data_IF_852317232257
#
_entry.id   IF_852317232257
#
_cell.length_a   1.000
_cell.length_b   1.000
_cell.length_c   1.000
_cell.angle_alpha   90.00
_cell.angle_beta   90.00
_cell.angle_gamma   90.00
#
_symmetry.space_group_name_H-M   'P 1'
#
loop_
_entity.id
_entity.type
_entity.pdbx_description
1 polymer ?
#
# COMPACT_ATOMS: atom_id res chain seq x y z
N UNK A 1 9.25 14.62 -19.16
CA UNK A 1 7.30 14.85 -18.96
C UNK A 1 6.98 15.41 -20.18
N UNK A 2 7.19 16.71 -20.68
CA UNK A 2 6.96 17.90 -21.23
C UNK A 2 5.95 17.17 -22.32
N UNK A 3 6.39 16.32 -22.96
CA UNK A 3 5.90 16.26 -24.16
C UNK A 3 3.81 15.28 -23.95
N UNK A 4 4.32 14.97 -22.69
CA UNK A 4 2.53 14.33 -22.25
C UNK A 4 1.97 15.32 -21.87
N UNK A 5 2.27 16.18 -20.72
CA UNK A 5 2.04 17.66 -20.61
C UNK A 5 1.18 18.24 -21.84
N UNK A 6 1.71 18.69 -22.92
CA UNK A 6 1.68 19.10 -24.13
C UNK A 6 0.72 17.93 -24.85
N UNK A 7 0.24 16.71 -25.08
CA UNK A 7 -0.76 16.09 -25.35
C UNK A 7 -1.79 16.28 -24.37
N UNK A 8 -1.48 16.22 -23.43
CA UNK A 8 -3.25 16.70 -22.35
C UNK A 8 -3.35 17.59 -22.57
N UNK A 9 -2.47 18.63 -22.80
CA UNK A 9 -3.22 20.33 -22.99
C UNK A 9 -4.26 20.15 -24.09
N UNK A 10 -3.67 19.84 -25.11
CA UNK A 10 -4.28 19.67 -26.67
C UNK A 10 -5.40 18.53 -26.88
N UNK A 11 -5.03 17.48 -25.97
CA UNK A 11 -6.21 16.49 -26.51
C UNK A 11 -6.80 15.92 -25.18
N UNK A 12 -6.91 16.50 -23.89
CA UNK A 12 -7.32 16.36 -22.72
C UNK A 12 -7.40 14.60 -22.03
N UNK A 13 -7.00 13.82 -22.75
CA UNK A 13 -6.44 12.07 -22.30
C UNK A 13 -5.88 12.35 -20.65
N UNK A 14 -7.02 12.20 -19.93
CA UNK A 14 -6.28 12.11 -18.11
C UNK A 14 -5.86 10.50 -18.21
N UNK A 15 -5.82 9.78 -18.99
CA UNK A 15 -5.30 8.12 -18.82
C UNK A 15 -4.05 8.31 -19.18
N UNK A 16 -3.52 8.54 -20.44
CA UNK A 16 -2.17 8.95 -20.73
C UNK A 16 -1.27 9.80 -19.79
N UNK A 17 -2.07 10.54 -19.23
CA UNK A 17 -1.27 11.61 -18.25
C UNK A 17 -1.27 10.84 -16.95
N UNK A 18 -2.07 10.22 -16.43
CA UNK A 18 -2.02 9.32 -15.05
C UNK A 18 -0.94 7.94 -15.17
N UNK A 19 -1.01 7.35 -16.67
CA UNK A 19 -0.08 6.38 -16.33
C UNK A 19 1.34 6.96 -16.88
N UNK A 20 1.89 8.25 -17.34
CA UNK A 20 3.14 8.24 -17.98
C UNK A 20 3.52 9.28 -16.29
N UNK A 21 2.48 9.88 -15.14
CA UNK A 21 2.87 10.27 -14.01
C UNK A 21 3.44 8.89 -13.09
N UNK A 22 2.79 7.44 -13.18
CA UNK A 22 3.26 6.60 -12.40
C UNK A 22 4.12 5.75 -13.20
N UNK A 23 4.44 6.10 -14.55
CA UNK A 23 6.29 5.91 -14.93
C UNK A 23 7.33 6.70 -14.41
N UNK A 24 6.56 7.71 -14.83
CA UNK A 24 7.92 8.77 -13.82
C UNK A 24 7.89 8.59 -12.65
N UNK A 25 6.94 8.36 -11.58
CA UNK A 25 7.53 8.41 -10.20
C UNK A 25 8.28 6.60 -9.70
N UNK A 26 8.06 5.88 -10.55
CA UNK A 26 8.16 4.53 -10.08
C UNK A 26 9.80 4.17 -11.01
N UNK A 27 9.84 5.04 -11.93
CA UNK A 27 11.44 5.08 -12.58
C UNK A 27 12.39 6.01 -11.75
N UNK A 28 11.69 6.50 -11.32
CA UNK A 28 12.46 7.85 -10.05
C UNK A 28 12.71 7.08 -9.09
N UNK A 29 12.30 6.26 -7.98
CA UNK A 29 12.36 5.37 -7.14
C UNK A 29 12.81 4.50 -7.68
N UNK A 30 13.18 3.81 -8.60
CA UNK A 30 14.22 2.78 -9.29
C UNK A 30 15.28 3.52 -8.87
N UNK A 31 16.02 4.58 -9.75
CA UNK A 31 17.36 4.54 -9.51
C UNK A 31 17.83 5.62 -7.60
N UNK A 32 16.82 5.60 -7.51
CA UNK A 32 17.25 6.40 -6.13
C UNK A 32 17.12 5.52 -4.69
N UNK A 33 16.30 5.02 -5.02
CA UNK A 33 16.05 4.14 -3.56
C UNK A 33 16.10 2.85 -3.77
N UNK A 34 15.71 1.95 -5.15
CA UNK A 34 15.68 0.21 -5.34
C UNK A 34 17.27 0.28 -5.56
N UNK A 35 18.18 0.96 -6.63
CA UNK A 35 19.54 0.93 -7.46
C UNK A 35 20.35 1.46 -5.90
N UNK A 36 20.12 2.22 -4.63
CA UNK A 36 21.17 2.56 -3.90
C UNK A 36 21.36 1.58 -3.36
N UNK A 37 22.83 1.37 -3.40
CA UNK A 37 23.77 0.37 -2.81
C UNK A 37 23.42 0.29 -1.15
N UNK A 38 23.04 1.48 -0.16
CA UNK A 38 22.92 1.57 1.18
C UNK A 38 21.46 0.69 1.40
N UNK A 39 20.37 0.81 0.71
CA UNK A 39 18.93 0.20 0.69
C UNK A 39 18.95 -0.79 0.19
N UNK A 40 19.76 -1.38 -0.89
CA UNK A 40 20.27 -2.73 -1.17
C UNK A 40 20.63 -3.85 -0.47
N UNK A 41 21.61 -3.19 0.60
CA UNK A 41 22.03 -3.83 1.49
C UNK A 41 21.27 -3.84 2.76
N UNK A 42 20.99 -2.85 3.24
CA UNK A 42 20.43 -2.81 4.34
C UNK A 42 18.77 -3.08 4.46
N UNK A 43 18.34 -3.29 3.14
CA UNK A 43 17.07 -3.57 3.11
C UNK A 43 16.17 -4.59 1.86
N UNK A 44 16.56 -4.54 0.63
CA UNK A 44 16.21 -5.31 -0.25
C UNK A 44 17.05 -6.57 -0.02
N UNK A 45 17.96 -6.32 0.17
CA UNK A 45 18.57 -8.27 0.57
C UNK A 45 18.54 -9.13 1.62
N UNK A 46 17.91 -8.27 2.65
CA UNK A 46 17.91 -8.83 3.80
C UNK A 46 17.26 -9.80 3.60
N UNK A 47 16.55 -10.76 4.95
CA UNK A 47 16.02 -12.05 4.57
C UNK A 47 14.43 -11.79 5.17
N UNK A 48 14.28 -10.87 6.11
CA UNK A 48 13.19 -10.13 6.29
C UNK A 48 12.58 -9.24 5.19
N UNK A 49 13.30 -8.97 4.28
CA UNK A 49 12.56 -8.21 3.55
C UNK A 49 11.75 -9.21 2.10
N UNK A 50 12.49 -9.70 1.99
CA UNK A 50 12.42 -10.94 0.94
C UNK A 50 11.46 -12.31 1.38
N UNK A 51 11.41 -12.36 3.07
CA UNK A 51 10.53 -13.05 3.39
C UNK A 51 8.77 -12.46 3.28
N UNK A 52 8.82 -10.91 3.55
CA UNK A 52 7.76 -10.00 3.22
C UNK A 52 7.31 -10.32 2.36
N UNK A 53 8.10 -10.21 0.85
CA UNK A 53 7.47 -10.41 -0.28
C UNK A 53 7.30 -11.65 -0.59
N UNK A 54 7.60 -12.64 -0.03
CA UNK A 54 7.30 -14.45 -0.25
C UNK A 54 6.05 -14.49 0.50
N UNK A 55 5.79 -14.47 1.80
CA UNK A 55 4.72 -13.95 2.57
C UNK A 55 3.64 -13.15 1.61
N UNK A 56 3.89 -12.47 0.99
CA UNK A 56 3.04 -11.56 0.34
C UNK A 56 2.35 -10.14 1.57
N UNK A 57 2.61 -10.22 2.36
CA UNK A 57 2.54 -9.44 3.60
C UNK A 57 2.39 -7.58 3.01
N UNK A 58 2.94 -7.47 1.97
CA UNK A 58 2.71 -5.82 1.78
C UNK A 58 1.13 -5.80 0.79
N UNK A 59 0.40 -4.67 1.05
CA UNK A 59 -1.25 -4.38 0.77
C UNK A 59 -1.14 -2.68 0.56
N UNK A 60 -1.54 -2.24 -0.95
CA UNK A 60 -2.08 -1.15 -0.67
C UNK A 60 -3.15 -1.24 -0.76
N UNK A 61 -4.32 -0.18 0.50
CA UNK A 61 -5.69 -0.58 0.60
C UNK A 61 -6.59 1.16 0.27
N UNK A 62 -7.45 1.19 -0.19
CA UNK A 62 -8.61 1.97 -0.48
C UNK A 62 -9.82 1.77 0.49
N UNK A 63 -10.01 2.46 1.53
CA UNK A 63 -10.92 2.60 2.54
C UNK A 63 -11.82 2.96 1.44
N UNK A 64 -13.61 2.72 1.66
CA UNK A 64 -14.84 3.18 0.81
C UNK A 64 -15.96 3.12 1.47
N UNK A 65 -17.14 3.94 1.31
CA UNK A 65 -18.54 4.08 2.02
C UNK A 65 -19.00 2.48 1.20
N UNK A 66 -19.13 1.70 1.54
CA UNK A 66 -20.13 0.93 1.32
C UNK A 66 -22.03 1.81 1.19
N UNK A 67 -22.33 1.24 0.49
CA UNK A 67 -23.61 2.30 -0.67
C UNK A 67 -24.80 1.96 0.58
N UNK A 68 -24.25 0.23 0.93
CA UNK A 68 -25.98 -0.14 1.52
C UNK A 68 -25.48 -0.43 2.76
N UNK A 69 -25.08 0.40 3.97
CA UNK A 69 -24.52 -0.08 5.28
C UNK A 69 -23.91 1.48 5.53
N UNK A 70 -25.21 2.23 6.77
CA UNK A 70 -24.74 3.44 6.92
C UNK A 70 -23.44 3.72 7.49
N UNK A 71 -22.45 4.11 6.98
CA UNK A 71 -20.83 3.81 7.93
C UNK A 71 -20.04 2.75 8.47
N UNK A 72 -20.40 1.79 7.28
CA UNK A 72 -19.88 0.19 6.90
C UNK A 72 -18.40 1.02 6.08
N UNK A 73 -17.13 0.34 6.43
CA UNK A 73 -16.12 0.74 5.38
C UNK A 73 -16.02 -0.78 4.74
N UNK A 74 -15.83 -0.57 3.49
CA UNK A 74 -15.47 -1.61 2.68
C UNK A 74 -13.63 -1.12 2.63
N UNK A 75 -13.06 -2.59 1.83
CA UNK A 75 -11.45 -2.10 1.77
C UNK A 75 -11.29 -2.72 0.26
N UNK A 76 -11.07 -1.91 -0.80
CA UNK A 76 -10.48 -2.26 -1.92
C UNK A 76 -8.48 -1.88 -2.03
N UNK A 77 -8.51 -3.11 -3.05
CA UNK A 77 -6.63 -2.36 -2.76
C UNK A 77 -6.28 -4.01 -3.97
N UNK A 78 -4.79 -3.23 -3.81
CA UNK A 78 -4.02 -4.92 -4.66
C UNK A 78 -2.97 -5.47 -3.43
N UNK A 79 -2.56 -6.18 -3.51
CA UNK A 79 -1.13 -6.70 -3.22
C UNK A 79 -0.08 -6.61 -3.87
N UNK A 80 0.88 -6.33 -3.04
CA UNK A 80 2.56 -5.84 -4.05
C UNK A 80 3.44 -7.03 -3.62
N UNK A 81 4.30 -7.52 -5.08
CA UNK A 81 4.57 -8.20 -4.75
C UNK A 81 6.02 -8.13 -6.06
N UNK A 82 7.32 -9.22 -5.74
CA UNK A 82 8.58 -8.41 -6.67
C UNK A 82 8.44 -6.51 -6.46
N UNK A 83 8.07 -5.83 -5.22
CA UNK A 83 8.88 -4.91 -5.52
C UNK A 83 10.05 -4.19 -6.19
N UNK A 84 11.10 -4.69 -6.09
CA UNK A 84 12.19 -4.51 -6.65
C UNK A 84 12.35 -4.54 -8.01
N UNK A 85 11.21 -4.91 -8.68
CA UNK A 85 11.36 -5.26 -10.41
C UNK A 85 10.51 -3.71 -10.56
N UNK A 86 10.86 -2.93 -11.35
CA UNK A 86 10.08 -1.69 -11.82
C UNK A 86 9.53 -1.99 -12.60
N UNK A 87 9.16 -2.75 -13.65
CA UNK A 87 7.90 -3.55 -14.32
C UNK A 87 6.77 -4.32 -13.46
N UNK A 88 7.23 -4.84 -12.30
CA UNK A 88 5.74 -4.97 -11.26
C UNK A 88 4.94 -3.46 -10.62
N UNK A 89 5.99 -3.08 -10.41
CA UNK A 89 5.36 -1.41 -9.81
C UNK A 89 4.73 -0.86 -10.36
N UNK A 90 5.06 -0.69 -12.26
CA UNK A 90 4.58 -0.06 -12.66
C UNK A 90 2.96 -0.40 -13.11
N UNK A 91 3.09 -1.93 -13.20
CA UNK A 91 1.74 -2.70 -13.67
C UNK A 91 0.84 -2.27 -12.29
N UNK A 92 1.26 -2.18 -11.28
CA UNK A 92 0.58 -2.19 -9.71
C UNK A 92 -0.20 -0.90 -10.19
N UNK A 93 0.89 0.20 -10.31
CA UNK A 93 0.33 1.22 -10.28
C UNK A 93 -0.94 1.72 -11.30
N UNK A 94 -0.99 0.73 -12.24
CA UNK A 94 -2.05 0.68 -13.62
C UNK A 94 -2.76 0.07 -13.21
N UNK A 95 -3.09 -1.15 -12.40
CA UNK A 95 -4.36 -1.54 -11.80
C UNK A 95 -4.63 -0.99 -10.75
N UNK A 96 -4.01 -0.04 -9.91
CA UNK A 96 -4.60 0.50 -9.02
C UNK A 96 -5.33 1.84 -9.53
N UNK A 97 -4.64 2.57 -10.29
CA UNK A 97 -5.25 3.52 -11.16
C UNK A 97 -6.81 2.85 -11.79
N UNK A 98 -6.94 1.73 -12.71
CA UNK A 98 -7.99 1.60 -13.09
C UNK A 98 -9.16 0.87 -11.91
N UNK A 99 -8.75 0.10 -10.72
CA UNK A 99 -9.13 0.15 -9.73
C UNK A 99 -9.84 1.68 -9.00
N UNK A 100 -9.28 2.62 -8.74
CA UNK A 100 -9.87 3.75 -8.34
C UNK A 100 -10.87 4.50 -9.54
N UNK A 101 -10.32 4.88 -10.46
CA UNK A 101 -10.87 5.17 -11.96
C UNK A 101 -11.89 4.90 -13.01
N UNK A 102 -11.64 3.41 -13.24
CA UNK A 102 -12.55 3.01 -14.19
C UNK A 102 -13.66 2.57 -13.77
N UNK A 103 -14.82 2.07 -12.95
CA UNK A 103 -16.07 2.45 -12.32
C UNK A 103 -16.16 3.86 -11.71
N UNK A 104 -16.73 5.00 -12.24
CA UNK A 104 -16.98 5.94 -11.95
C UNK A 104 -17.86 6.07 -10.57
N UNK A 105 -18.45 5.31 -10.36
CA UNK A 105 -19.46 5.15 -8.96
C UNK A 105 -18.15 4.62 -8.05
N UNK A 106 -17.51 3.79 -7.98
CA UNK A 106 -16.47 3.70 -7.38
C UNK A 106 -15.61 4.84 -6.64
N UNK A 107 -15.48 5.93 -7.53
CA UNK A 107 -14.66 7.25 -7.16
C UNK A 107 -15.10 7.80 -6.45
N UNK A 108 -16.40 7.69 -6.45
CA UNK A 108 -17.10 8.78 -5.43
C UNK A 108 -17.11 8.39 -3.79
N UNK A 109 -17.39 6.93 -3.83
CA UNK A 109 -17.44 6.17 -2.76
C UNK A 109 -16.00 6.19 -1.86
N UNK A 110 -14.66 6.36 -2.74
CA UNK A 110 -13.51 6.86 -2.24
C UNK A 110 -13.03 7.90 -1.62
N UNK A 111 -13.67 9.10 -2.52
CA UNK A 111 -13.22 10.22 -2.39
C UNK A 111 -14.33 10.70 -1.17
N UNK A 112 -15.82 10.54 -0.95
CA UNK A 112 -16.57 10.85 0.35
C UNK A 112 -15.65 9.99 1.45
N UNK A 113 -15.09 8.81 1.52
CA UNK A 113 -14.45 8.38 2.60
C UNK A 113 -13.33 9.35 2.80
N UNK A 114 -12.44 9.48 2.10
CA UNK A 114 -10.95 10.40 1.83
C UNK A 114 -11.37 11.97 2.57
N UNK A 115 -12.75 12.18 2.54
CA UNK A 115 -12.84 13.98 2.78
C UNK A 115 -13.36 13.71 4.37
N UNK A 116 -14.02 12.71 4.45
CA UNK A 116 -14.65 12.61 5.67
C UNK A 116 -13.24 12.38 7.03
N UNK A 117 -12.80 11.73 6.61
CA UNK A 117 -11.16 10.61 7.49
C UNK A 117 -10.92 11.12 7.47
N UNK A 118 -10.03 12.53 7.78
CA UNK A 118 -8.25 13.16 7.90
C UNK A 118 -7.49 11.66 8.48
N UNK A 119 -6.69 11.33 7.51
CA UNK A 119 -5.55 10.38 8.05
C UNK A 119 -4.85 11.02 9.27
N UNK A 120 -4.55 10.03 10.14
CA UNK A 120 -3.49 9.62 11.47
C UNK A 120 -2.85 8.84 11.08
N UNK A 121 -2.38 8.27 10.10
CA UNK A 121 -1.23 7.53 9.72
C UNK A 121 -1.40 6.26 10.36
N UNK A 122 -2.95 6.19 11.27
CA UNK A 122 -3.14 4.85 12.48
C UNK A 122 -4.42 4.25 11.63
N UNK A 123 -3.87 2.32 11.05
CA UNK A 123 -4.52 1.69 10.80
C UNK A 123 -6.63 2.02 11.17
N UNK A 124 -6.35 1.99 12.30
CA UNK A 124 -7.56 2.88 13.56
C UNK A 124 -8.64 3.52 12.52
N UNK A 125 -7.79 4.35 11.65
CA UNK A 125 -8.68 5.34 10.88
C UNK A 125 -9.46 4.29 9.94
N UNK A 126 -9.73 3.12 8.90
CA UNK A 126 -10.42 2.51 8.69
C UNK A 126 -10.52 0.66 8.94
N UNK A 127 -9.96 0.85 10.12
CA UNK A 127 -10.19 -0.84 10.57
C UNK A 127 -10.55 -0.81 12.51
N UNK A 128 -11.26 0.46 13.04
CA UNK A 128 -11.15 0.82 14.26
C UNK A 128 -11.53 -0.23 15.18
N UNK A 129 -12.20 -1.25 14.60
CA UNK A 129 -12.54 -3.01 15.58
C UNK A 129 -11.36 -3.43 15.82
N UNK A 130 -10.29 -3.84 14.81
CA UNK A 130 -9.55 -4.47 15.07
C UNK A 130 -8.07 -3.94 15.02
N UNK A 131 -7.85 -2.51 15.02
CA UNK A 131 -6.84 -1.63 15.32
C UNK A 131 -7.19 -0.46 16.48
N UNK A 132 -5.89 0.18 16.89
CA UNK A 132 -6.27 1.68 18.30
C UNK A 132 -4.63 1.71 18.61
N UNK A 133 -4.70 3.17 18.13
CA UNK A 133 -3.71 4.18 18.42
C UNK A 133 -3.18 4.19 20.07
N UNK A 134 -4.01 3.37 21.06
CA UNK A 134 -3.75 3.00 22.33
C UNK A 134 -3.28 2.03 22.59
N UNK A 135 -2.08 1.80 23.16
CA UNK A 135 -1.62 0.33 23.66
C UNK A 135 -2.94 -0.18 25.11
N UNK A 136 -3.42 -1.23 24.45
CA UNK A 136 -4.20 -1.83 25.37
C UNK A 136 -3.20 -2.91 26.28
N UNK A 137 -2.88 -3.58 25.44
CA UNK A 137 -2.07 -4.56 26.26
C UNK A 137 -1.33 -4.24 27.45
N UNK A 138 -1.52 -5.40 28.29
CA UNK A 138 -0.43 -5.21 29.60
C UNK A 138 0.79 -5.51 28.91
N UNK A 139 2.34 -4.85 29.75
CA UNK A 139 3.35 -5.37 29.12
C UNK A 139 3.97 -6.09 30.10
N UNK A 140 4.72 -7.10 29.47
CA UNK A 140 5.83 -8.43 30.25
C UNK A 140 4.61 -9.39 30.17
N UNK A 141 3.63 -9.02 29.57
CA UNK A 141 2.40 -10.74 28.95
C UNK A 141 2.86 -11.42 27.65
N UNK A 142 3.34 -12.22 27.54
CA UNK A 142 3.30 -12.96 26.09
C UNK A 142 2.14 -12.42 25.18
N UNK A 143 2.66 -12.48 24.28
CA UNK A 143 1.55 -12.51 22.63
C UNK A 143 0.66 -13.42 22.54
N UNK A 144 -0.43 -13.07 22.73
CA UNK A 144 -1.71 -13.92 22.35
C UNK A 144 -2.15 -13.67 20.86
N UNK A 145 -2.76 -14.62 20.03
CA UNK A 145 -3.68 -14.21 18.62
C UNK A 145 -4.11 -13.12 19.53
N UNK A 146 -4.27 -12.41 18.48
CA UNK A 146 -5.82 -11.46 19.00
C UNK A 146 -7.16 -11.62 17.70
N UNK A 147 -6.65 -12.16 16.77
CA UNK A 147 -7.53 -12.08 15.16
C UNK A 147 -7.94 -13.77 15.23
N UNK A 148 -9.46 -14.01 14.57
CA UNK A 148 -9.38 -15.07 14.54
C UNK A 148 -10.81 -14.86 13.11
N UNK A 149 -10.22 -15.39 11.75
CA UNK A 149 -11.33 -15.23 10.73
C UNK A 149 -12.12 -13.86 10.48
N UNK A 150 -11.18 -12.68 10.39
CA UNK A 150 -11.62 -11.56 10.31
C UNK A 150 -12.08 -10.77 11.68
N UNK A 151 -11.96 -11.47 12.61
CA UNK A 151 -12.62 -10.68 13.64
C UNK A 151 -11.93 -11.22 14.63
N UNK A 152 -11.83 -10.03 15.81
CA UNK A 152 -10.99 -9.69 17.40
C UNK A 152 -11.40 -10.38 18.76
N UNK A 153 -11.05 -11.42 18.56
CA UNK A 153 -11.44 -12.34 19.99
C UNK A 153 -11.91 -11.60 21.25
N UNK A 154 -12.87 -12.55 22.12
CA UNK A 154 -13.65 -11.78 22.80
C UNK A 154 -13.02 -11.32 23.89
N UNK A 155 -13.09 -10.03 24.11
CA UNK A 155 -11.98 -9.82 25.94
C UNK A 155 -10.47 -9.84 25.23
N UNK A 156 -10.05 -9.61 24.43
CA UNK A 156 -8.69 -9.56 24.11
C UNK A 156 -8.47 -8.18 23.29
N UNK A 157 -7.23 -6.89 23.60
CA UNK A 157 -7.17 -6.14 23.18
C UNK A 157 -7.14 -5.83 21.74
N UNK A 158 -7.15 -4.54 21.41
CA UNK A 158 -6.80 -4.36 19.59
C UNK A 158 -5.61 -4.34 19.37
N UNK A 159 -5.25 -4.33 17.85
CA UNK A 159 -3.69 -4.84 17.95
C UNK A 159 -3.27 -3.32 17.96
N UNK A 160 -2.19 -2.65 18.29
CA UNK A 160 -2.03 -1.62 18.69
C UNK A 160 -1.11 -0.93 17.55
N UNK A 161 -1.86 0.21 16.77
CA UNK A 161 -1.27 0.93 15.51
C UNK A 161 -1.21 2.47 15.73
N UNK A 162 -0.01 2.94 16.38
CA UNK A 162 -0.14 4.30 16.33
C UNK A 162 -0.29 5.63 15.11
N UNK A 163 -0.26 6.72 15.81
CA UNK A 163 -0.32 7.99 14.78
C UNK A 163 0.88 7.87 14.19
N UNK A 164 0.96 8.20 13.17
CA UNK A 164 2.34 8.57 12.26
C UNK A 164 3.16 9.42 13.16
N UNK A 165 3.16 10.39 13.76
CA UNK A 165 3.74 11.09 14.86
C UNK A 165 4.59 10.41 15.76
N UNK A 166 3.97 9.51 16.35
CA UNK A 166 4.25 8.47 16.99
C UNK A 166 5.15 7.07 16.69
N UNK A 167 5.19 6.79 15.41
CA UNK A 167 5.71 5.79 14.63
C UNK A 167 6.96 5.97 14.15
N UNK A 168 7.43 7.28 13.78
CA UNK A 168 8.54 7.44 13.37
C UNK A 168 9.33 8.83 13.50
N UNK A 169 10.48 9.21 13.96
CA UNK A 169 10.91 10.28 13.87
C UNK A 169 11.06 10.71 12.98
N UNK A 170 10.80 12.34 12.71
CA UNK A 170 11.37 13.41 11.73
C UNK A 170 12.60 12.87 10.68
N UNK A 171 12.84 12.50 9.44
CA UNK A 171 13.93 12.60 8.88
C UNK A 171 14.27 13.69 8.20
N UNK A 172 15.59 13.92 7.84
CA UNK A 172 15.74 15.06 6.60
C UNK A 172 15.92 14.19 5.46
N UNK A 173 14.80 14.34 4.26
CA UNK A 173 15.65 13.66 2.89
C UNK A 173 16.39 15.07 1.92
N UNK A 174 17.34 14.78 1.54
CA UNK A 174 18.39 15.16 0.63
C UNK A 174 17.61 15.46 -0.30
N UNK A 175 18.26 16.43 -1.60
CA UNK A 175 17.44 17.54 -2.25
C UNK A 175 17.18 16.17 -3.50
N UNK A 176 16.07 16.31 -4.10
CA UNK A 176 16.19 15.66 -5.25
C UNK A 176 17.70 15.78 -6.28
N UNK A 177 17.56 15.05 -6.42
CA UNK A 177 18.91 14.91 -8.02
C UNK A 177 18.26 14.83 -9.36
N UNK A 178 18.73 15.51 -10.01
CA UNK A 178 18.19 16.52 -11.54
C UNK A 178 18.82 14.93 -12.56
N UNK A 179 17.43 14.87 -13.15
CA UNK A 179 17.78 13.55 -14.67
C UNK A 179 16.10 13.45 -15.04
N UNK A 180 16.24 12.95 -15.98
CA UNK A 180 15.22 12.44 -16.83
C UNK A 180 15.56 10.51 -16.36
N UNK A 181 13.52 10.60 -16.53
CA UNK A 181 13.88 8.80 -16.72
C UNK A 181 13.55 8.26 -18.01
N UNK A 182 13.29 9.27 -19.13
CA UNK A 182 12.85 8.63 -20.19
C UNK A 182 14.00 8.26 -21.10
N UNK A 183 14.77 6.74 -21.19
CA UNK A 183 15.88 6.89 -22.07
C UNK A 183 15.87 6.04 -22.94
N UNK A 184 14.20 5.12 -22.52
CA UNK A 184 14.30 4.01 -23.65
C UNK A 184 12.73 4.31 -24.39
N UNK A 185 12.18 3.85 -25.60
CA UNK A 185 10.91 4.05 -25.94
C UNK A 185 9.93 2.45 -25.70
N UNK A 186 10.51 1.66 -25.55
CA UNK A 186 9.34 0.46 -25.27
C UNK A 186 9.02 0.61 -23.94
N UNK A 187 9.17 1.93 -23.23
CA UNK A 187 8.18 2.12 -21.99
C UNK A 187 6.95 3.07 -22.59
N UNK A 188 6.56 2.96 -23.75
CA UNK A 188 5.49 3.66 -24.34
C UNK A 188 4.25 2.44 -24.37
N UNK A 189 5.06 1.05 -24.49
CA UNK A 189 4.16 -0.20 -24.07
C UNK A 189 3.04 -0.05 -22.73
N UNK A 190 3.52 0.47 -21.82
CA UNK A 190 2.97 0.62 -20.76
C UNK A 190 1.55 1.41 -20.90
N UNK A 191 1.39 2.10 -22.02
CA UNK A 191 0.08 3.08 -22.13
C UNK A 191 -0.62 2.12 -23.03
N UNK A 192 -0.86 1.02 -23.45
CA UNK A 192 -1.69 -0.32 -23.55
C UNK A 192 -2.62 0.18 -22.59
N UNK A 193 -3.65 0.17 -22.46
CA UNK A 193 -4.80 -0.89 -21.52
C UNK A 193 -4.35 -1.87 -21.13
N UNK A 194 -4.68 -2.15 -19.94
CA UNK A 194 -4.56 -3.30 -19.30
C UNK A 194 -5.86 -4.35 -20.10
N UNK A 195 -5.44 -5.50 -20.10
CA UNK A 195 -6.76 -6.56 -20.63
C UNK A 195 -6.73 -6.90 -19.90
N UNK A 196 -6.91 -7.13 -18.66
CA UNK A 196 -6.51 -7.61 -17.41
C UNK A 196 -8.15 -7.19 -16.79
N UNK A 197 -9.13 -8.24 -15.63
CA UNK A 197 -10.16 -8.03 -14.92
C UNK A 197 -9.59 -7.66 -13.79
N UNK A 198 -9.46 -6.20 -13.17
CA UNK A 198 -8.94 -6.39 -11.98
C UNK A 198 -10.22 -6.61 -11.13
N UNK A 199 -9.46 -7.55 -9.92
CA UNK A 199 -10.13 -7.40 -8.52
C UNK A 199 -9.81 -6.50 -7.99
N UNK A 200 -10.21 -5.74 -7.27
CA UNK A 200 -9.73 -5.15 -6.11
C UNK A 200 -10.37 -5.64 -4.58
N UNK A 201 -11.00 -6.45 -4.27
CA UNK A 201 -11.57 -7.49 -3.07
C UNK A 201 -10.18 -7.42 -2.64
N UNK A 202 -10.10 -7.16 -1.33
CA UNK A 202 -8.75 -7.70 -0.35
C UNK A 202 -8.62 -7.58 0.75
N UNK A 203 -9.74 -8.00 1.44
CA UNK A 203 -10.35 -7.76 2.65
C UNK A 203 -9.95 -9.24 3.38
N UNK A 204 -9.95 -10.01 2.70
CA UNK A 204 -9.58 -11.95 3.30
C UNK A 204 -8.14 -11.62 3.23
N UNK A 205 -7.18 -11.48 1.96
CA UNK A 205 -6.08 -11.58 1.78
C UNK A 205 -5.01 -10.73 3.37
N UNK A 206 -5.75 -9.31 3.17
CA UNK A 206 -5.44 -8.42 4.18
C UNK A 206 -5.69 -9.47 5.60
N UNK A 207 -6.53 -9.47 5.78
CA UNK A 207 -7.30 -10.44 7.33
C UNK A 207 -5.92 -11.34 7.31
N UNK A 208 -5.71 -12.54 6.24
CA UNK A 208 -4.94 -13.37 6.69
C UNK A 208 -3.58 -13.32 6.66
N UNK A 209 -3.01 -11.65 6.01
CA UNK A 209 -1.50 -10.98 6.36
C UNK A 209 -1.51 -11.16 7.49
N UNK A 210 -3.05 -10.30 8.55
CA UNK A 210 -2.50 -10.04 10.08
C UNK A 210 -2.55 -11.53 10.94
N UNK A 211 -2.99 -12.48 10.39
CA UNK A 211 -2.86 -13.78 10.90
C UNK A 211 -1.73 -14.48 10.84
N UNK A 212 -0.74 -13.95 9.92
CA UNK A 212 0.45 -14.66 9.19
C UNK A 212 1.55 -13.95 9.72
N UNK A 213 1.15 -12.63 10.30
CA UNK A 213 1.85 -11.66 11.01
C UNK A 213 2.12 -12.02 12.60
N UNK A 214 0.78 -12.20 12.88
CA UNK A 214 0.56 -12.70 14.73
C UNK A 214 1.29 -14.02 15.11
N UNK A 215 1.07 -15.02 13.95
CA UNK A 215 2.09 -16.38 14.13
C UNK A 215 3.24 -16.30 13.92
N UNK A 216 3.96 -15.29 13.52
CA UNK A 216 5.16 -15.01 13.25
C UNK A 216 5.79 -14.44 14.42
N UNK A 217 5.07 -13.37 14.80
CA UNK A 217 5.23 -12.62 16.09
C UNK A 217 5.42 -14.06 17.43
N UNK A 218 4.51 -14.96 17.31
CA UNK A 218 4.59 -16.05 18.17
C UNK A 218 5.63 -17.03 17.93
N UNK A 219 5.62 -17.57 16.72
CA UNK A 219 7.10 -18.21 16.67
C UNK A 219 8.24 -17.40 17.23
N UNK A 220 8.85 -16.03 16.56
CA UNK A 220 9.60 -15.49 16.63
C UNK A 220 9.89 -15.53 18.80
N UNK A 221 9.13 -15.15 19.42
CA UNK A 221 9.06 -15.29 20.68
C UNK A 221 9.43 -17.11 21.53
N UNK A 222 8.93 -17.83 20.93
CA UNK A 222 9.01 -19.19 21.02
C UNK A 222 10.70 -19.76 20.90
N UNK A 223 11.29 -19.24 19.53
CA UNK A 223 12.56 -19.61 18.88
C UNK A 223 13.45 -19.16 19.73
N UNK A 224 13.58 -17.12 20.17
CA UNK A 224 14.46 -16.36 20.47
C UNK A 224 14.20 -16.31 22.10
N UNK A 225 14.14 -17.24 22.98
CA UNK A 225 13.86 -16.75 24.50
C UNK A 225 14.75 -16.93 25.33
#
# INVERSE_FOLDING_TARGET
>A
METIWNHFWKYRDPYILAIALVINEQSYLEKRVIQNALFQKNVFHTIEFKLQDFLRLNHILFPYYKENEKRSIGLMGQTLQRFDSLHERILLGKRLYSLLFYNKEGVDTFIRWAVSCPHTGSRKDYWPHLFHDVRESIPGRPYRRRMKNGQIQKGVPRIYSPRLEYAWKNVSHEKADIGDWFHDWTITDYFNKLDEEINGEIADEYCETIEKMELAVIAKKAIFR
#
